data_IF_249347675032
#
_entry.id   IF_249347675032
#
_cell.length_a   1.000
_cell.length_b   1.000
_cell.length_c   1.000
_cell.angle_alpha   90.00
_cell.angle_beta   90.00
_cell.angle_gamma   90.00
#
_symmetry.space_group_name_H-M   'P 1'
#
loop_
_entity.id
_entity.type
_entity.pdbx_description
1 polymer ?
#
# COMPACT_ATOMS: atom_id res chain seq x y z
N UNK A 1 -6.70 11.29 13.06
CA UNK A 1 -5.47 11.77 12.35
C UNK A 1 -4.77 11.03 11.28
N UNK A 2 -4.52 11.44 10.19
CA UNK A 2 -3.26 10.10 9.33
C UNK A 2 -2.08 10.43 9.75
N UNK A 3 -0.97 9.14 9.35
CA UNK A 3 0.58 9.46 9.34
C UNK A 3 0.42 8.19 8.49
N UNK A 4 1.65 9.14 7.79
CA UNK A 4 2.48 8.49 6.22
C UNK A 4 3.35 8.99 5.95
N UNK A 5 4.35 8.16 5.45
CA UNK A 5 6.04 9.19 4.95
C UNK A 5 5.52 9.77 3.46
N UNK A 6 6.10 10.97 3.78
CA UNK A 6 5.59 12.03 2.14
C UNK A 6 6.45 11.43 1.45
N UNK A 7 7.00 10.39 0.79
CA UNK A 7 7.97 9.88 0.08
C UNK A 7 8.93 8.73 0.74
N UNK A 8 8.67 7.35 0.09
CA UNK A 8 9.93 6.41 0.39
C UNK A 8 10.85 6.15 -1.03
N UNK A 9 12.41 5.51 -0.53
CA UNK A 9 12.99 5.06 -1.19
C UNK A 9 13.42 3.97 -1.12
N UNK A 10 13.97 3.23 -2.41
CA UNK A 10 14.43 1.87 -2.39
C UNK A 10 15.50 1.88 -3.74
N UNK A 11 16.45 1.05 -3.43
CA UNK A 11 17.02 0.47 -4.16
C UNK A 11 16.15 -0.74 -5.40
N UNK A 12 17.17 -0.76 -6.81
CA UNK A 12 16.29 -2.02 -7.94
C UNK A 12 16.38 -3.58 -6.88
N UNK A 13 15.31 -4.36 -7.05
CA UNK A 13 15.79 -5.53 -6.14
C UNK A 13 15.51 -5.84 -4.82
N UNK A 14 15.72 -4.40 -3.60
CA UNK A 14 14.68 -4.22 -2.12
C UNK A 14 13.59 -4.56 -2.23
N UNK A 15 13.46 -4.44 -0.78
CA UNK A 15 11.77 -4.07 -0.34
C UNK A 15 11.58 -3.22 0.45
N UNK A 16 10.70 -2.81 -0.08
CA UNK A 16 10.16 -1.65 0.44
C UNK A 16 8.78 -1.30 1.12
N UNK A 17 8.79 -1.16 2.67
CA UNK A 17 7.45 -1.16 3.01
C UNK A 17 6.46 0.54 3.19
N UNK A 18 5.98 0.76 2.64
CA UNK A 18 5.06 1.64 2.99
C UNK A 18 3.73 1.57 3.59
N UNK A 19 3.93 2.91 4.95
CA UNK A 19 2.66 2.43 5.84
C UNK A 19 1.76 3.77 6.27
N UNK A 20 0.58 3.48 6.43
CA UNK A 20 -0.62 4.29 6.48
C UNK A 20 -1.09 3.90 8.19
N UNK A 21 -1.61 5.35 9.17
CA UNK A 21 -1.73 4.68 10.08
C UNK A 21 -2.61 6.07 10.54
N UNK A 22 -4.02 5.40 10.78
CA UNK A 22 -5.13 6.51 11.65
C UNK A 22 -5.54 6.25 12.94
N UNK A 23 -6.32 7.64 13.10
CA UNK A 23 -6.32 7.42 14.75
C UNK A 23 -8.40 6.37 14.65
N UNK A 24 -8.41 5.62 15.50
CA UNK A 24 -9.33 4.98 15.46
C UNK A 24 -10.76 4.94 16.09
N UNK A 25 -10.97 6.02 15.43
CA UNK A 25 -12.63 6.96 16.15
C UNK A 25 -13.99 6.61 14.67
N UNK A 26 -14.01 4.94 15.14
CA UNK A 26 -14.93 4.37 14.48
C UNK A 26 -14.46 3.12 13.70
N UNK A 27 -13.55 3.17 12.80
CA UNK A 27 -13.23 2.16 11.72
C UNK A 27 -11.73 2.04 11.46
N UNK A 28 -10.78 1.50 12.70
CA UNK A 28 -9.58 1.58 12.39
C UNK A 28 -8.97 1.21 11.51
N UNK A 29 -8.26 1.25 10.15
CA UNK A 29 -7.84 0.70 8.81
C UNK A 29 -8.59 -0.03 8.01
N UNK A 30 -10.45 -0.66 8.64
CA UNK A 30 -10.72 -1.44 7.62
C UNK A 30 -11.09 -0.91 6.31
N UNK A 31 -10.64 -1.74 5.46
CA UNK A 31 -10.97 -1.31 3.88
C UNK A 31 -9.86 -0.61 3.27
N UNK A 32 -8.91 -0.90 3.55
CA UNK A 32 -7.77 -0.05 2.56
C UNK A 32 -7.29 -0.77 1.19
N UNK A 33 -7.68 0.33 0.08
CA UNK A 33 -6.97 0.06 -1.15
C UNK A 33 -5.43 0.78 -1.27
N UNK A 34 -4.65 0.20 -1.73
CA UNK A 34 -3.23 0.98 -2.47
C UNK A 34 -3.37 0.84 -3.78
N UNK A 35 -3.03 1.81 -4.42
CA UNK A 35 -3.09 2.31 -5.95
C UNK A 35 -1.64 2.47 -6.40
N UNK A 36 -1.05 2.22 -7.34
CA UNK A 36 -0.53 2.54 -8.09
C UNK A 36 -0.80 3.43 -9.04
N UNK A 37 -0.03 4.74 -9.56
CA UNK A 37 -0.08 5.64 -10.68
C UNK A 37 1.17 6.03 -11.04
N UNK A 38 1.18 5.46 -12.50
CA UNK A 38 2.66 5.15 -12.76
C UNK A 38 3.18 6.55 -13.86
N UNK A 39 2.33 7.08 -14.33
CA UNK A 39 2.26 8.33 -15.03
C UNK A 39 1.48 9.50 -14.96
N UNK A 40 2.52 10.76 -14.48
CA UNK A 40 0.78 11.52 -14.00
C UNK A 40 0.24 11.88 -14.97
N UNK A 41 -1.00 12.01 -14.06
CA UNK A 41 -2.08 12.45 -15.33
C UNK A 41 -3.16 10.88 -15.55
N UNK A 42 -2.53 9.99 -15.43
CA UNK A 42 -3.05 8.59 -15.76
C UNK A 42 -3.97 8.35 -14.66
N UNK A 43 -5.12 7.13 -14.86
CA UNK A 43 -5.90 6.50 -13.79
C UNK A 43 -4.92 5.81 -13.09
N UNK A 44 -5.10 5.89 -11.57
CA UNK A 44 -4.60 4.78 -10.65
C UNK A 44 -4.81 3.48 -11.18
N UNK A 45 -4.46 2.95 -10.73
CA UNK A 45 -4.33 0.80 -10.96
C UNK A 45 -4.67 0.44 -9.60
N UNK A 46 -5.69 -0.18 -8.89
CA UNK A 46 -5.52 -1.08 -7.78
C UNK A 46 -4.45 -2.39 -7.79
N UNK A 47 -3.63 -1.90 -6.87
CA UNK A 47 -2.62 -3.08 -6.56
C UNK A 47 -3.01 -3.80 -5.37
N UNK A 48 -3.67 -3.48 -4.11
CA UNK A 48 -4.25 -3.73 -3.53
C UNK A 48 -5.65 -3.92 -3.27
N UNK A 49 -6.44 -4.27 -2.74
CA UNK A 49 -7.93 -4.59 -1.86
C UNK A 49 -8.43 -4.87 -0.92
N UNK A 50 -9.31 -4.24 0.03
CA UNK A 50 -10.05 -5.34 1.01
C UNK A 50 -8.51 -5.89 2.04
N UNK A 51 -7.76 -4.79 2.24
CA UNK A 51 -6.75 -5.12 3.14
C UNK A 51 -5.82 -5.45 2.49
N UNK A 52 -5.72 -7.35 2.14
CA UNK A 52 -4.81 -7.90 1.54
C UNK A 52 -5.04 -8.71 0.47
N UNK A 53 -6.24 -8.19 -0.19
CA UNK A 53 -6.49 -8.80 -1.28
C UNK A 53 -5.94 -8.35 -3.09
N UNK A 54 -5.01 -9.36 -3.63
CA UNK A 54 -4.31 -8.80 -4.72
C UNK A 54 -5.61 -8.99 -5.85
N UNK A 55 -5.92 -7.96 -7.38
CA UNK A 55 -6.00 -8.50 -7.68
C UNK A 55 -5.21 -9.23 -8.89
N UNK A 56 -5.86 -10.32 -9.35
CA UNK A 56 -4.80 -11.39 -10.33
C UNK A 56 -4.08 -11.26 -11.22
N UNK A 57 -4.39 -10.05 -12.02
CA UNK A 57 -3.39 -9.56 -13.22
C UNK A 57 -2.08 -8.35 -11.93
N UNK A 58 -2.09 -8.15 -10.89
CA UNK A 58 -1.19 -7.36 -10.28
C UNK A 58 -0.04 -8.33 -9.93
N UNK A 59 1.23 -8.14 -10.43
CA UNK A 59 2.29 -9.15 -9.67
C UNK A 59 2.46 -9.60 -8.52
N UNK A 60 3.26 -10.38 -8.25
CA UNK A 60 3.19 -11.28 -6.89
C UNK A 60 3.96 -10.33 -5.88
N UNK A 61 4.64 -9.39 -6.63
CA UNK A 61 5.38 -8.50 -5.51
C UNK A 61 4.91 -7.63 -4.60
N UNK A 62 3.62 -7.49 -5.00
CA UNK A 62 2.54 -6.27 -4.06
C UNK A 62 1.70 -7.46 -3.18
N UNK A 63 2.01 -6.98 -1.73
CA UNK A 63 1.17 -7.46 -0.65
C UNK A 63 0.78 -6.38 0.56
N UNK A 64 -0.44 -6.97 0.79
CA UNK A 64 -1.05 -6.02 1.75
C UNK A 64 -1.02 -6.93 3.36
N UNK A 65 -1.06 -6.06 4.33
CA UNK A 65 -1.07 -6.22 6.04
C UNK A 65 -1.92 -5.01 6.86
N UNK A 66 -2.44 -5.67 7.73
CA UNK A 66 -2.98 -4.45 8.62
C UNK A 66 -2.67 -4.67 10.35
N UNK A 67 -2.49 -4.39 10.71
CA UNK A 67 -2.20 -4.51 12.05
C UNK A 67 -2.45 -3.37 13.30
N UNK A 68 -3.67 -3.25 14.33
CA UNK A 68 -3.98 -2.18 14.99
C UNK A 68 -4.64 -1.55 13.52
N UNK A 69 -4.43 0.25 13.59
CA UNK A 69 -4.91 0.79 12.86
C UNK A 69 -3.88 1.44 12.06
N UNK A 70 -2.99 0.49 11.63
CA UNK A 70 -1.64 0.87 10.77
C UNK A 70 -1.66 -0.06 9.74
N UNK A 71 -2.02 0.00 8.01
CA UNK A 71 -1.70 -0.48 6.71
C UNK A 71 -0.73 -0.42 6.32
N UNK A 72 -0.32 -1.55 5.84
CA UNK A 72 1.25 -1.52 5.21
C UNK A 72 1.34 -2.30 3.86
N UNK A 73 1.42 -1.61 2.84
CA UNK A 73 2.15 -2.02 1.74
C UNK A 73 3.49 -3.00 2.08
N UNK A 74 3.56 -3.90 0.90
CA UNK A 74 5.04 -4.33 0.79
C UNK A 74 5.36 -4.59 -0.87
N UNK A 75 5.99 -3.96 -1.42
CA UNK A 75 6.76 -4.57 -2.68
C UNK A 75 8.16 -5.12 -2.61
N UNK A 76 8.21 -6.18 -2.73
CA UNK A 76 9.64 -7.08 -2.73
C UNK A 76 10.29 -6.72 -4.45
N UNK A 77 11.29 -6.48 -4.44
CA UNK A 77 11.92 -6.48 -5.79
C UNK A 77 11.27 -5.72 -6.53
N UNK A 78 11.61 -4.69 -6.16
CA UNK A 78 11.04 -2.85 -6.58
C UNK A 78 12.26 -2.81 -7.71
N UNK A 79 11.53 -2.06 -8.76
CA UNK A 79 11.58 -2.28 -10.41
C UNK A 79 11.50 -0.48 -11.03
#
# INVERSE_FOLDING_TARGET
>A
SISQPSSVSANVGETVKITCSGSSDSYGCSGYGWFQQKVPGSGPVTVIYNNNNRPSDIPSRFSGSESGSTATLTITGVQ
#
